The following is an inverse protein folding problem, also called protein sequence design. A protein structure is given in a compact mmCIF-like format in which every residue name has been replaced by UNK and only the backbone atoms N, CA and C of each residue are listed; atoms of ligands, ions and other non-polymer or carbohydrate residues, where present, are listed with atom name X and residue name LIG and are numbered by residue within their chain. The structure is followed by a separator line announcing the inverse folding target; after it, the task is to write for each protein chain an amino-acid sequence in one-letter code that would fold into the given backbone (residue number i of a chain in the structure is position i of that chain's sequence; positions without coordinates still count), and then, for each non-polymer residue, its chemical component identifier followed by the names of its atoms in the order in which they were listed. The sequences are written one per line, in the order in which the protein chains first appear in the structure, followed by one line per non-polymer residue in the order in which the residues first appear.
data_IF_472303622168
#
_entry.id   IF_472303622168
#
_cell.length_a   1.000
_cell.length_b   1.000
_cell.length_c   1.000
_cell.angle_alpha   90.00
_cell.angle_beta   90.00
_cell.angle_gamma   90.00
#
_symmetry.space_group_name_H-M   'P 1'
#
loop_
_entity.id
_entity.type
_entity.pdbx_description
1 polymer ?
#
# COMPACT_ATOMS: atom_id res chain seq x y z
N UNK A 1 16.84 -2.66 -35.02
CA UNK A 1 16.18 -2.70 -33.56
C UNK A 1 17.46 -2.95 -32.89
N UNK A 2 17.49 -2.00 -32.17
CA UNK A 2 18.74 -1.96 -31.25
C UNK A 2 18.68 -3.01 -29.59
N UNK A 3 19.56 -3.33 -29.39
CA UNK A 3 19.70 -4.69 -28.53
C UNK A 3 18.70 -3.42 -27.14
N UNK A 4 18.94 -2.54 -26.41
CA UNK A 4 18.36 -2.09 -25.80
C UNK A 4 16.78 -1.58 -25.59
N UNK A 5 16.17 -1.54 -26.83
CA UNK A 5 14.38 -1.50 -27.23
C UNK A 5 13.57 -2.63 -26.87
N UNK A 6 14.85 -4.15 -26.87
CA UNK A 6 14.34 -5.19 -26.41
C UNK A 6 14.02 -5.36 -25.10
N UNK A 7 14.77 -4.85 -24.23
CA UNK A 7 15.69 -4.89 -22.75
C UNK A 7 13.87 -4.02 -22.42
N UNK A 8 13.67 -3.07 -22.65
CA UNK A 8 12.94 -2.36 -22.09
C UNK A 8 11.69 -2.61 -22.35
N UNK A 9 11.16 -2.94 -23.43
CA UNK A 9 9.78 -4.04 -23.71
C UNK A 9 9.98 -5.35 -22.99
N UNK A 10 11.12 -5.90 -22.83
CA UNK A 10 10.70 -7.24 -21.56
C UNK A 10 10.60 -6.62 -20.34
N UNK A 11 11.28 -5.82 -19.56
CA UNK A 11 11.20 -5.01 -18.53
C UNK A 11 9.31 -4.81 -18.28
N UNK A 12 9.11 -4.02 -19.32
CA UNK A 12 7.30 -3.47 -19.79
C UNK A 12 6.62 -5.10 -19.52
N UNK A 13 6.60 -5.97 -20.10
CA UNK A 13 6.09 -6.97 -19.94
C UNK A 13 6.11 -7.80 -18.57
N UNK A 14 6.79 -7.84 -17.68
CA UNK A 14 7.37 -8.36 -16.49
C UNK A 14 6.20 -7.81 -15.85
N UNK A 15 6.66 -6.34 -16.07
CA UNK A 15 5.62 -5.16 -14.68
C UNK A 15 4.36 -5.17 -15.06
N UNK A 16 3.90 -5.32 -16.58
CA UNK A 16 2.79 -5.55 -16.56
C UNK A 16 1.84 -6.69 -16.04
N UNK A 17 2.54 -8.12 -16.08
CA UNK A 17 1.96 -9.36 -15.67
C UNK A 17 1.71 -9.20 -14.42
N UNK A 18 2.89 -8.64 -13.71
CA UNK A 18 2.28 -8.82 -12.48
C UNK A 18 1.13 -8.00 -11.64
N UNK A 19 1.43 -6.57 -12.17
CA UNK A 19 -0.40 -5.71 -12.23
C UNK A 19 -1.79 -6.70 -12.70
N UNK A 20 -1.46 -7.24 -13.58
CA UNK A 20 -2.68 -7.99 -14.21
C UNK A 20 -3.29 -9.28 -13.31
N UNK A 21 -2.05 -10.21 -12.57
CA UNK A 21 -2.56 -11.43 -11.69
C UNK A 21 -2.59 -10.65 -10.41
N UNK A 22 -2.89 -9.31 -10.43
CA UNK A 22 -3.45 -8.80 -8.83
C UNK A 22 -5.04 -8.73 -9.36
N UNK A 23 -4.91 -7.84 -10.35
CA UNK A 23 -6.31 -7.55 -10.30
C UNK A 23 -7.31 -8.53 -11.17
N UNK A 24 -6.92 -9.30 -11.41
CA UNK A 24 -8.02 -10.85 -11.76
C UNK A 24 -8.23 -11.89 -10.42
N UNK A 25 -7.75 -11.49 -9.29
CA UNK A 25 -8.18 -11.96 -8.18
C UNK A 25 -9.08 -10.88 -7.32
N UNK A 26 -9.91 -9.64 -8.23
CA UNK A 26 -10.60 -8.88 -7.79
C UNK A 26 -12.43 -9.35 -8.42
N UNK A 27 -12.35 -10.23 -9.34
CA UNK A 27 -13.51 -10.77 -9.47
C UNK A 27 -14.08 -12.10 -9.16
N UNK A 28 -13.86 -12.30 -7.80
CA UNK A 28 -15.35 -13.29 -7.32
C UNK A 28 -15.17 -13.16 -5.67
N UNK A 29 -16.72 -12.50 -5.85
CA UNK A 29 -17.63 -12.88 -4.40
C UNK A 29 -18.46 -11.65 -4.64
N UNK A 30 -19.61 -11.57 -5.17
CA UNK A 30 -20.87 -10.66 -5.19
C UNK A 30 -21.58 -11.45 -4.85
N UNK A 31 -21.59 -12.80 -4.03
CA UNK A 31 -22.75 -13.49 -2.92
C UNK A 31 -22.24 -13.41 -1.60
N UNK A 32 -23.46 -13.62 -0.81
CA UNK A 32 -23.18 -13.31 1.00
C UNK A 32 -22.69 -11.71 1.38
N UNK A 33 -22.98 -11.13 1.94
CA UNK A 33 -24.50 -11.22 3.36
C UNK A 33 -24.95 -10.21 2.88
N UNK A 34 -26.08 -10.46 3.50
CA UNK A 34 -27.41 -9.42 3.72
C UNK A 34 -27.23 -9.75 5.48
N UNK A 35 -27.61 -8.01 6.19
CA UNK A 35 -28.28 -7.61 7.21
C UNK A 35 -27.03 -7.78 8.39
N UNK A 36 -26.99 -6.41 9.15
CA UNK A 36 -26.49 -6.11 10.72
C UNK A 36 -25.49 -6.42 10.91
N UNK A 37 -24.76 -5.32 10.99
CA UNK A 37 -23.55 -5.35 11.95
C UNK A 37 -22.79 -3.55 11.91
N UNK A 38 -23.54 -2.28 11.98
CA UNK A 38 -22.96 -1.47 12.27
C UNK A 38 -22.34 -1.10 13.40
N UNK A 39 -21.14 -2.03 13.98
CA UNK A 39 -20.58 -1.78 15.07
C UNK A 39 -18.97 -1.56 14.93
N UNK A 40 -19.13 0.11 15.51
CA UNK A 40 -17.63 0.59 15.55
C UNK A 40 -16.64 -0.13 15.02
N UNK A 41 -16.65 0.61 13.55
CA UNK A 41 -15.05 0.28 12.91
C UNK A 41 -14.18 1.01 13.35
N UNK A 42 -14.12 1.72 14.69
CA UNK A 42 -13.13 2.49 15.00
C UNK A 42 -12.11 1.78 16.59
N UNK A 43 -12.87 0.83 16.96
CA UNK A 43 -12.25 0.44 18.16
C UNK A 43 -11.38 -1.29 17.79
N UNK A 44 -11.90 -1.67 16.16
CA UNK A 44 -10.85 -2.91 16.14
C UNK A 44 -9.44 -2.81 15.46
N UNK A 45 -8.94 -1.30 15.30
CA UNK A 45 -7.48 -1.36 14.88
C UNK A 45 -6.42 -1.06 15.88
N UNK A 46 -7.16 -1.10 17.33
CA UNK A 46 -6.14 -1.00 18.19
C UNK A 46 -5.59 -2.07 18.09
N UNK A 47 -5.93 -3.49 18.13
CA UNK A 47 -5.52 -4.71 17.77
C UNK A 47 -4.31 -4.73 17.13
N UNK A 48 -3.82 -4.05 16.20
CA UNK A 48 -3.10 -3.88 15.20
C UNK A 48 -1.99 -2.82 16.01
N UNK A 49 -2.02 -2.55 16.44
CA UNK A 49 -1.26 -1.01 16.91
C UNK A 49 -0.70 -1.72 18.40
N UNK A 50 1.04 -1.85 17.68
CA UNK A 50 1.93 -2.35 18.83
C UNK A 50 2.82 -0.94 19.25
N UNK A 51 3.57 -1.16 20.35
CA UNK A 51 5.32 -0.38 20.43
C UNK A 51 6.14 -1.37 20.41
N UNK A 52 7.12 -0.91 19.25
CA UNK A 52 8.24 -1.42 19.64
C UNK A 52 9.52 -1.42 20.15
N UNK A 53 10.53 -2.03 20.21
CA UNK A 53 11.78 -1.96 21.25
C UNK A 53 12.38 -0.86 21.48
N UNK A 54 11.71 0.38 21.02
CA UNK A 54 12.48 1.54 21.64
C UNK A 54 11.29 2.66 21.73
N UNK A 55 9.94 2.12 21.87
CA UNK A 55 8.61 2.99 22.60
C UNK A 55 7.66 3.46 21.66
N UNK A 56 7.67 3.42 19.95
CA UNK A 56 7.23 3.95 19.12
C UNK A 56 6.15 3.09 19.23
N UNK A 57 4.63 3.89 18.71
CA UNK A 57 3.42 3.17 17.81
C UNK A 57 4.14 2.68 16.64
N UNK A 58 3.84 1.35 16.21
CA UNK A 58 3.89 0.72 15.04
C UNK A 58 2.53 0.27 14.57
N UNK A 59 2.34 -0.20 13.45
CA UNK A 59 1.22 -1.28 12.84
C UNK A 59 2.00 -2.53 12.48
N UNK A 60 1.34 -3.19 13.54
CA UNK A 60 1.88 -4.74 13.07
C UNK A 60 0.72 -5.47 12.53
N UNK A 61 0.90 -5.58 11.90
CA UNK A 61 -0.43 -6.87 10.59
C UNK A 61 0.43 -8.41 10.40
N UNK A 62 1.63 -8.46 10.48
CA UNK A 62 2.52 -9.30 10.49
C UNK A 62 1.75 -10.99 10.71
N UNK A 63 0.96 -10.90 11.44
CA UNK A 63 0.12 -11.60 12.18
C UNK A 63 -1.53 -12.61 11.24
N UNK A 64 -1.74 -11.68 9.84
CA UNK A 64 -2.67 -11.58 9.50
C UNK A 64 -2.78 -11.75 7.72
N UNK A 65 -3.99 -12.26 7.27
CA UNK A 65 -3.56 -12.36 5.81
C UNK A 65 -3.13 -11.07 5.13
N UNK A 66 -2.48 -10.80 3.84
CA UNK A 66 -2.51 -9.57 2.89
C UNK A 66 -3.66 -8.94 2.92
N UNK A 67 -4.74 -9.58 2.56
CA UNK A 67 -5.87 -9.17 2.00
C UNK A 67 -6.20 -7.77 3.09
N UNK A 68 -6.37 -8.63 4.35
CA UNK A 68 -6.80 -8.13 5.99
C UNK A 68 -4.96 -6.67 5.86
N UNK A 69 -4.07 -6.81 5.66
CA UNK A 69 -3.21 -6.19 5.91
C UNK A 69 -3.64 -4.93 4.94
N UNK A 70 -3.88 -4.50 3.51
CA UNK A 70 -4.28 -3.77 3.08
C UNK A 70 -5.69 -2.99 3.61
N UNK A 71 -6.28 -4.33 3.65
CA UNK A 71 -7.70 -2.99 4.74
C UNK A 71 -7.87 -2.52 6.20
N UNK A 72 -6.58 -3.46 6.92
CA UNK A 72 -6.11 -2.14 8.28
C UNK A 72 -5.70 -0.91 7.73
N UNK A 73 -3.94 -1.35 6.60
CA UNK A 73 -3.79 0.54 6.02
C UNK A 73 -5.24 1.05 5.66
N UNK A 74 -5.68 0.94 5.07
CA UNK A 74 -6.88 1.62 4.37
C UNK A 74 -7.93 2.61 5.17
N UNK A 75 -7.75 1.91 6.84
CA UNK A 75 -8.58 2.41 7.08
C UNK A 75 -8.12 3.11 8.87
N UNK A 76 -6.86 2.86 8.91
CA UNK A 76 -5.44 3.25 9.91
C UNK A 76 -5.03 4.45 9.96
N UNK A 77 -4.98 5.02 10.73
CA UNK A 77 -4.16 6.14 11.03
C UNK A 77 -3.15 6.78 10.87
N UNK A 78 -2.12 5.59 10.93
CA UNK A 78 -0.69 5.39 10.09
C UNK A 78 -0.55 5.79 8.85
N UNK A 79 -1.63 5.71 8.10
CA UNK A 79 -1.90 6.18 6.88
C UNK A 79 -1.75 7.69 6.82
N UNK A 80 -2.46 8.46 7.61
CA UNK A 80 -2.40 9.82 7.52
C UNK A 80 -1.38 10.24 7.97
N UNK A 81 -0.74 9.98 8.83
CA UNK A 81 0.71 10.01 9.34
C UNK A 81 2.09 9.51 8.37
N UNK A 82 1.70 8.79 7.52
CA UNK A 82 2.38 8.45 6.60
C UNK A 82 2.60 9.55 5.71
N UNK A 83 1.45 9.80 5.12
CA UNK A 83 1.03 11.00 3.60
C UNK A 83 1.45 12.45 4.80
N UNK A 84 1.88 12.83 5.98
CA UNK A 84 2.42 13.65 6.06
C UNK A 84 4.04 14.23 5.74
N UNK A 85 4.68 12.81 4.92
CA UNK A 85 5.95 13.16 4.55
C UNK A 85 6.32 13.62 3.59
N UNK A 86 4.84 13.35 2.67
CA UNK A 86 4.67 13.29 1.16
C UNK A 86 4.96 14.68 0.96
N UNK A 87 5.38 15.33 -0.34
CA UNK A 87 6.17 14.62 -1.53
C UNK A 87 7.91 14.06 -1.18
N UNK A 88 8.02 13.64 0.45
CA UNK A 88 9.48 13.70 0.41
C UNK A 88 9.32 11.80 0.27
N UNK A 89 9.97 11.53 -0.69
CA UNK A 89 9.69 9.71 -1.14
C UNK A 89 11.01 8.69 -0.20
N UNK A 90 11.90 9.57 0.05
CA UNK A 90 12.84 8.84 1.02
C UNK A 90 12.37 8.52 2.36
N UNK A 91 11.71 9.74 2.49
CA UNK A 91 11.01 9.55 3.88
C UNK A 91 9.78 8.60 4.31
N UNK A 92 9.25 8.66 3.55
CA UNK A 92 8.08 7.49 3.07
C UNK A 92 8.41 6.08 3.02
N UNK A 93 9.83 6.13 2.37
CA UNK A 93 10.51 4.73 2.47
C UNK A 93 10.59 4.23 3.58
N UNK A 94 11.21 5.18 4.70
CA UNK A 94 11.88 4.94 5.49
C UNK A 94 10.72 4.72 6.88
N UNK A 95 9.43 5.53 6.46
CA UNK A 95 8.29 5.79 7.48
C UNK A 95 8.02 3.81 7.55
N UNK A 96 8.05 3.01 6.43
CA UNK A 96 7.73 2.10 6.32
C UNK A 96 8.36 1.13 6.68
N UNK A 97 9.55 1.28 6.76
CA UNK A 97 10.56 0.54 7.61
C UNK A 97 10.21 0.57 9.03
N UNK A 98 10.21 1.51 9.23
CA UNK A 98 10.22 1.62 11.08
C UNK A 98 9.19 1.43 11.93
N UNK A 99 7.61 2.01 11.22
CA UNK A 99 6.48 1.93 11.49
C UNK A 99 5.13 0.92 11.15
N UNK A 100 5.44 -0.06 10.03
CA UNK A 100 4.70 -0.91 9.48
C UNK A 100 5.55 -2.68 10.13
N UNK A 101 4.63 -2.98 10.64
CA UNK A 101 4.85 -4.23 10.43
C UNK A 101 4.59 -5.31 9.88
N UNK A 102 4.56 -5.74 8.88
CA UNK A 102 4.07 -6.88 8.07
C UNK A 102 4.58 -6.97 6.31
N UNK A 103 5.01 -7.82 5.88
CA UNK A 103 5.83 -7.94 4.67
C UNK A 103 5.21 -7.82 3.60
N UNK A 104 3.96 -8.27 3.26
CA UNK A 104 2.92 -8.09 2.14
C UNK A 104 2.45 -6.42 1.94
N UNK A 105 2.21 -5.93 3.13
CA UNK A 105 2.09 -4.37 3.01
C UNK A 105 3.07 -3.88 2.94
N UNK A 106 4.25 -3.80 3.35
CA UNK A 106 5.57 -2.82 3.02
C UNK A 106 5.69 -3.14 1.58
N UNK A 107 5.82 -3.98 0.86
CA UNK A 107 6.16 -4.41 -0.02
C UNK A 107 4.75 -3.53 -0.95
N UNK A 108 4.01 -3.76 -0.75
CA UNK A 108 2.63 -2.55 -2.15
C UNK A 108 3.49 -1.64 -1.63
N UNK A 109 3.63 -0.95 -0.53
CA UNK A 109 3.79 0.38 -0.15
C UNK A 109 4.63 0.35 -0.80
N UNK A 110 5.72 0.31 -0.90
CA UNK A 110 7.32 0.45 -1.57
C UNK A 110 6.90 0.67 -2.87
N UNK A 111 6.17 -0.60 -3.52
CA UNK A 111 5.92 -0.53 -5.19
C UNK A 111 4.79 0.67 -5.25
N UNK A 112 3.93 0.53 -4.33
CA UNK A 112 3.46 2.31 -4.76
C UNK A 112 3.84 3.22 -5.02
N UNK A 113 4.98 3.43 -3.77
CA UNK A 113 5.93 4.60 -3.31
C UNK A 113 6.54 4.76 -5.04
N UNK A 114 6.95 3.58 -5.14
CA UNK A 114 7.83 4.07 -7.01
C UNK A 114 7.56 4.20 -8.01
N UNK A 115 5.42 3.77 -8.07
CA UNK A 115 5.39 3.95 -8.80
C UNK A 115 4.88 5.33 -9.47
N UNK A 116 4.01 5.88 -7.79
CA UNK A 116 3.65 7.28 -7.98
C UNK A 116 4.76 8.13 -7.93
N UNK A 117 6.33 8.35 -7.35
CA UNK A 117 7.18 9.67 -7.88
C UNK A 117 7.31 8.97 -8.98
N UNK A 118 7.78 8.09 -9.91
CA UNK A 118 8.53 8.30 -10.88
C UNK A 118 7.13 9.27 -11.78
N UNK A 119 5.57 9.44 -11.90
CA UNK A 119 4.74 9.43 -12.58
C UNK A 119 4.82 11.27 -11.79
N UNK A 120 5.10 11.54 -10.62
CA UNK A 120 5.04 12.51 -9.67
C UNK A 120 6.00 13.84 -9.84
N UNK A 121 7.16 12.69 -9.97
CA UNK A 121 8.20 13.87 -10.88
C UNK A 121 8.15 14.20 -12.57
N UNK A 122 7.40 13.07 -13.24
CA UNK A 122 6.97 13.25 -14.65
C UNK A 122 6.33 14.35 -14.65
N UNK A 123 5.43 15.06 -13.72
CA UNK A 123 4.16 15.52 -13.87
C UNK A 123 3.01 15.12 -14.24
N UNK A 124 2.87 14.21 -14.44
CA UNK A 124 2.06 13.23 -15.11
C UNK A 124 0.59 12.92 -13.88
N UNK A 125 0.67 13.49 -12.66
CA UNK A 125 -0.05 13.43 -11.45
C UNK A 125 0.17 14.49 -10.45
N UNK A 126 -1.03 14.79 -10.58
CA UNK A 126 -0.70 15.93 -9.11
C UNK A 126 -0.44 15.34 -7.87
N UNK A 127 -0.28 16.29 -6.84
CA UNK A 127 -0.33 15.86 -5.23
C UNK A 127 -1.56 15.33 -4.65
N UNK A 128 -2.68 15.92 -4.67
CA UNK A 128 -3.62 15.04 -4.74
C UNK A 128 -4.31 13.67 -4.88
N UNK A 129 -3.70 13.81 -6.63
CA UNK A 129 -4.19 12.26 -7.05
C UNK A 129 -2.68 11.15 -6.79
N UNK A 130 -1.78 11.73 -6.41
CA UNK A 130 -0.73 11.37 -5.96
C UNK A 130 -1.27 10.37 -4.57
N UNK A 131 -1.56 11.71 -3.41
CA UNK A 131 -1.98 10.72 -2.69
C UNK A 131 -3.28 10.12 -2.47
N UNK A 132 -3.94 10.01 -2.94
CA UNK A 132 -5.04 8.93 -3.07
C UNK A 132 -4.31 7.73 -3.36
N UNK A 133 -3.82 7.20 -4.27
CA UNK A 133 -3.23 6.22 -4.49
C UNK A 133 -2.79 5.45 -3.68
N UNK A 134 -2.18 5.72 -2.77
CA UNK A 134 -1.80 5.09 -0.63
C UNK A 134 -3.20 4.93 -0.22
N UNK A 135 -4.43 4.64 -0.92
CA UNK A 135 -5.55 4.20 -0.77
C UNK A 135 -5.36 2.78 -1.70
N UNK A 136 -5.19 1.28 -1.23
CA UNK A 136 -4.93 0.72 -1.70
C UNK A 136 -5.77 -0.70 -2.00
#
# INVERSE_FOLDING_TARGET
MDRGLLVFIAIGIVAIYLTTTFVDTIQDDERYQKSGYSENTQDNDEQYQAINSIGDVVLDVSSVDAKTQIKVWNRSEMKNEFLTNFPNFVDMRDFIGDKIVGNALQQRLRETIDTIEERFVAGEIGADEAKRKFTL
#
